data_IF_330579468281
#
_entry.id   IF_330579468281
#
_cell.length_a   1.000
_cell.length_b   1.000
_cell.length_c   1.000
_cell.angle_alpha   90.00
_cell.angle_beta   90.00
_cell.angle_gamma   90.00
#
_symmetry.space_group_name_H-M   'P 1'
#
loop_
_entity.id
_entity.type
_entity.pdbx_description
1 polymer ?
#
# COMPACT_ATOMS: atom_id res chain seq x y z
N UNK A 1 -18.05 -19.51 -2.57
CA UNK A 1 -19.00 -18.23 -2.04
C UNK A 1 -20.60 -18.84 -3.10
N UNK A 2 -21.31 -18.32 -1.87
CA UNK A 2 -22.55 -18.49 -2.38
C UNK A 2 -22.84 -17.41 -2.94
N UNK A 3 -23.51 -17.49 -4.38
CA UNK A 3 -24.04 -16.25 -5.09
C UNK A 3 -25.15 -16.16 -4.06
N UNK A 4 -25.06 -14.23 -3.36
CA UNK A 4 -25.97 -13.22 -2.95
C UNK A 4 -27.26 -13.29 -3.96
N UNK A 5 -28.12 -13.24 -3.20
CA UNK A 5 -29.63 -13.61 -4.11
C UNK A 5 -29.94 -12.23 -4.52
N UNK A 6 -30.74 -11.13 -5.68
CA UNK A 6 -30.70 -10.21 -5.89
C UNK A 6 -31.43 -9.17 -4.88
N UNK A 7 -32.48 -9.91 -4.07
CA UNK A 7 -32.83 -9.20 -2.86
C UNK A 7 -31.69 -8.49 -2.11
N UNK A 8 -30.35 -9.56 -1.78
CA UNK A 8 -29.37 -9.33 -0.63
C UNK A 8 -29.01 -8.06 -1.60
N UNK A 9 -28.77 -7.80 -2.44
CA UNK A 9 -27.96 -7.16 -3.58
C UNK A 9 -28.70 -5.81 -3.31
N UNK A 10 -30.02 -5.72 -3.56
CA UNK A 10 -30.72 -4.68 -3.41
C UNK A 10 -30.68 -3.91 -2.40
N UNK A 11 -30.76 -4.90 -1.15
CA UNK A 11 -30.52 -3.95 0.13
C UNK A 11 -29.43 -3.64 0.46
N UNK A 12 -28.05 -4.43 -0.08
CA UNK A 12 -26.97 -3.79 0.09
C UNK A 12 -26.89 -2.01 -0.61
N UNK A 13 -27.03 -2.37 -2.16
CA UNK A 13 -27.15 -1.32 -2.39
C UNK A 13 -27.86 0.63 -2.05
N UNK A 14 -29.05 -0.05 -1.57
CA UNK A 14 -29.53 0.57 -0.49
C UNK A 14 -28.82 1.33 0.93
N UNK A 15 -28.61 0.49 1.20
CA UNK A 15 -27.46 0.79 2.52
C UNK A 15 -26.37 1.41 2.24
N UNK A 16 -25.33 1.17 0.70
CA UNK A 16 -24.29 2.09 0.51
C UNK A 16 -24.82 3.43 0.57
N UNK A 17 -26.17 3.79 -0.73
CA UNK A 17 -26.48 4.88 -0.91
C UNK A 17 -26.50 5.67 0.50
N UNK A 18 -27.69 5.09 1.39
CA UNK A 18 -28.20 6.01 2.29
C UNK A 18 -26.83 6.38 3.11
N UNK A 19 -25.40 5.12 3.43
CA UNK A 19 -24.44 5.68 4.01
C UNK A 19 -23.85 6.73 3.44
N UNK A 20 -23.72 6.80 2.23
CA UNK A 20 -23.12 7.94 1.14
C UNK A 20 -23.90 9.08 1.58
N UNK A 21 -25.30 9.31 1.66
CA UNK A 21 -26.23 10.47 1.59
C UNK A 21 -25.62 10.98 3.42
N UNK A 22 -25.86 10.27 4.01
CA UNK A 22 -25.20 10.33 5.56
C UNK A 22 -24.11 11.12 5.65
N UNK A 23 -23.30 10.71 5.00
CA UNK A 23 -21.93 11.29 5.18
C UNK A 23 -21.86 12.43 4.90
N UNK A 24 -22.15 13.03 3.39
CA UNK A 24 -22.52 14.10 3.09
C UNK A 24 -23.24 14.76 4.14
N UNK A 25 -24.38 14.68 4.82
CA UNK A 25 -24.93 15.40 5.43
C UNK A 25 -24.30 15.56 6.94
N UNK A 26 -23.62 14.77 7.04
CA UNK A 26 -22.68 15.02 8.37
C UNK A 26 -21.59 16.06 7.86
N UNK A 27 -20.94 15.96 6.67
CA UNK A 27 -19.98 17.09 6.34
C UNK A 27 -20.40 18.47 6.06
N UNK A 28 -21.86 18.18 5.62
CA UNK A 28 -22.12 19.90 5.69
C UNK A 28 -22.73 20.11 6.95
N UNK A 29 -23.16 19.33 7.58
CA UNK A 29 -23.79 20.38 9.10
C UNK A 29 -21.99 20.21 9.66
N UNK A 30 -20.78 19.50 9.79
CA UNK A 30 -19.70 20.55 10.38
C UNK A 30 -19.21 21.44 9.78
N UNK A 31 -19.50 21.91 8.51
CA UNK A 31 -19.42 22.96 7.52
C UNK A 31 -20.08 24.06 8.40
N UNK A 32 -21.25 24.09 8.54
CA UNK A 32 -21.79 24.87 8.87
C UNK A 32 -22.21 25.28 10.47
N UNK A 33 -21.81 24.47 11.41
CA UNK A 33 -22.24 24.31 12.91
C UNK A 33 -20.40 24.50 12.90
N UNK A 34 -19.54 24.74 12.59
CA UNK A 34 -18.04 24.70 13.01
C UNK A 34 -17.60 25.77 12.29
N UNK A 35 -17.38 27.36 13.04
CA UNK A 35 -16.85 28.09 12.79
C UNK A 35 -14.79 28.06 12.62
N UNK A 36 -14.33 28.72 11.94
CA UNK A 36 -12.91 28.89 12.22
C UNK A 36 -12.44 29.86 11.74
N UNK A 37 -11.05 30.30 12.19
CA UNK A 37 -10.23 31.09 11.90
C UNK A 37 -9.17 31.26 11.23
N UNK A 38 -8.65 31.49 9.87
CA UNK A 38 -7.91 31.08 8.72
C UNK A 38 -6.31 32.06 9.22
N UNK A 39 -5.43 30.60 9.22
CA UNK A 39 -4.35 31.06 9.94
C UNK A 39 -3.42 30.90 8.85
N UNK A 40 -2.72 31.89 8.56
CA UNK A 40 -1.10 31.79 7.43
C UNK A 40 -0.35 30.86 8.06
N UNK A 41 0.42 30.38 6.46
CA UNK A 41 1.54 29.42 7.31
C UNK A 41 1.03 27.96 7.88
N UNK A 42 -0.47 27.45 7.36
CA UNK A 42 -0.59 26.47 7.87
C UNK A 42 -0.68 25.39 6.64
N UNK A 43 -0.56 24.02 6.54
CA UNK A 43 -0.63 23.51 5.80
C UNK A 43 -1.40 22.19 6.14
N UNK A 44 -2.21 21.36 5.74
CA UNK A 44 -3.04 20.11 5.77
C UNK A 44 -2.47 19.33 5.22
N UNK A 45 -1.98 18.38 5.12
CA UNK A 45 -1.42 17.06 4.07
C UNK A 45 -2.51 16.16 4.81
N UNK A 46 -3.12 15.21 3.53
CA UNK A 46 -4.35 14.01 3.50
C UNK A 46 -3.86 13.27 2.50
N UNK A 47 -3.18 11.94 3.91
CA UNK A 47 -3.39 10.58 2.93
C UNK A 47 -4.09 9.82 3.80
N UNK A 48 -5.05 8.64 3.08
CA UNK A 48 -6.00 8.12 4.12
C UNK A 48 -5.77 6.46 3.30
N UNK A 49 -4.83 6.37 2.34
CA UNK A 49 -4.58 5.06 1.41
C UNK A 49 -4.12 4.01 2.50
N UNK A 50 -3.39 2.76 2.26
CA UNK A 50 -3.02 1.94 2.64
C UNK A 50 -1.79 1.61 3.23
N UNK A 51 -0.96 0.54 3.82
CA UNK A 51 0.38 0.94 4.21
C UNK A 51 1.07 0.90 3.23
N UNK A 52 0.75 -0.31 1.75
CA UNK A 52 1.76 0.18 0.34
C UNK A 52 2.36 1.36 0.14
N UNK A 53 0.95 2.14 -0.11
CA UNK A 53 0.60 3.81 -0.82
C UNK A 53 1.58 4.41 0.57
N UNK A 54 1.85 4.52 1.61
CA UNK A 54 2.57 5.33 2.69
C UNK A 54 3.91 5.01 2.42
N UNK A 55 4.46 3.49 1.99
CA UNK A 55 5.76 3.09 1.82
C UNK A 55 6.14 4.04 0.03
N UNK A 56 5.18 4.27 -0.79
CA UNK A 56 5.85 4.76 -2.03
C UNK A 56 5.36 6.24 -1.84
N UNK A 57 5.27 7.17 -0.51
CA UNK A 57 4.62 7.90 -1.22
C UNK A 57 5.78 8.90 -0.03
N UNK A 58 6.13 8.50 1.72
CA UNK A 58 6.77 8.91 2.68
C UNK A 58 7.28 9.80 2.59
N UNK A 59 8.75 9.32 1.42
CA UNK A 59 9.96 10.10 1.00
C UNK A 59 9.59 11.84 0.44
N UNK A 60 8.33 11.73 0.56
CA UNK A 60 8.19 13.42 -0.47
C UNK A 60 7.50 14.20 1.30
N UNK A 61 7.26 13.39 1.99
CA UNK A 61 6.89 14.60 3.47
C UNK A 61 8.20 15.16 3.83
N UNK A 62 9.68 14.72 3.58
CA UNK A 62 11.01 14.94 3.84
C UNK A 62 11.30 15.98 2.95
N UNK A 63 11.15 15.76 1.48
CA UNK A 63 11.18 16.70 0.58
C UNK A 63 10.48 18.19 0.54
N UNK A 64 9.25 17.68 1.36
CA UNK A 64 8.13 18.61 1.78
C UNK A 64 8.75 19.74 3.31
N UNK A 65 9.00 18.82 4.08
CA UNK A 65 9.87 19.29 5.27
C UNK A 65 10.92 20.84 5.08
N UNK A 66 11.69 20.24 4.06
CA UNK A 66 12.87 20.46 4.26
C UNK A 66 12.64 21.85 2.49
N UNK A 67 11.33 21.72 2.20
CA UNK A 67 11.57 22.77 1.13
C UNK A 67 11.77 23.85 2.12
N UNK A 68 12.09 25.06 1.15
CA UNK A 68 12.40 26.44 1.20
C UNK A 68 11.20 27.32 1.76
N UNK A 69 9.99 27.26 1.16
CA UNK A 69 9.02 27.78 1.25
C UNK A 69 8.06 27.30 2.19
N UNK A 70 8.02 25.71 2.13
CA UNK A 70 6.85 24.98 3.30
C UNK A 70 7.93 24.85 4.55
N UNK A 71 9.13 24.60 4.68
CA UNK A 71 9.74 24.53 6.35
C UNK A 71 9.34 25.00 7.49
N UNK A 72 8.76 26.61 7.45
CA UNK A 72 7.98 27.15 8.39
C UNK A 72 6.62 27.50 8.43
N UNK A 73 6.08 26.71 7.47
CA UNK A 73 4.68 26.02 7.53
C UNK A 73 4.37 25.53 8.55
N UNK A 74 3.48 25.56 9.56
CA UNK A 74 2.46 24.47 10.79
C UNK A 74 2.29 23.39 10.02
N UNK A 75 2.74 22.11 9.51
CA UNK A 75 2.34 20.93 8.46
C UNK A 75 1.69 20.12 9.85
N UNK A 76 0.52 19.67 8.96
CA UNK A 76 -0.49 18.43 10.35
C UNK A 76 -0.62 17.65 8.88
N UNK A 77 -0.12 16.47 9.60
CA UNK A 77 -1.07 15.66 8.58
C UNK A 77 -1.93 14.54 9.20
N UNK A 78 -3.21 14.25 8.27
CA UNK A 78 -3.98 13.69 8.57
C UNK A 78 -4.07 12.74 7.88
N UNK A 79 -3.59 11.19 8.48
CA UNK A 79 -3.09 10.48 7.96
C UNK A 79 -4.21 8.97 8.78
N UNK A 80 -4.13 7.69 7.39
CA UNK A 80 -4.72 6.67 7.79
C UNK A 80 -3.69 6.31 9.27
N UNK A 81 -4.97 5.64 10.16
CA UNK A 81 -4.16 4.92 11.69
C UNK A 81 -4.37 3.61 11.41
N UNK A 82 -4.17 2.90 10.05
CA UNK A 82 -3.09 1.56 9.72
C UNK A 82 -2.05 1.97 9.49
N UNK A 83 -1.24 3.06 9.28
CA UNK A 83 0.23 3.21 9.49
C UNK A 83 0.69 3.99 10.59
N UNK A 84 0.11 4.26 11.42
CA UNK A 84 0.08 5.30 12.29
C UNK A 84 1.59 4.81 13.03
N UNK A 85 1.96 3.71 13.28
CA UNK A 85 3.06 3.57 14.24
C UNK A 85 3.98 3.07 12.92
N UNK A 86 4.18 3.26 11.91
CA UNK A 86 5.28 3.71 10.75
C UNK A 86 5.71 5.05 10.67
N UNK A 87 4.79 5.72 10.73
CA UNK A 87 5.01 7.57 10.86
C UNK A 87 5.59 7.87 11.86
N UNK A 88 5.14 7.43 13.39
CA UNK A 88 5.57 7.27 14.47
C UNK A 88 6.98 7.80 14.41
N UNK A 89 7.39 6.16 14.33
CA UNK A 89 8.72 5.61 14.43
C UNK A 89 9.66 6.37 13.43
N UNK A 90 9.19 6.45 12.06
CA UNK A 90 9.95 6.94 11.09
C UNK A 90 10.11 8.55 10.56
N UNK A 91 8.85 9.34 10.29
CA UNK A 91 8.49 10.50 9.61
C UNK A 91 7.81 11.33 11.14
N UNK A 92 7.39 10.86 11.81
CA UNK A 92 6.93 11.78 13.25
C UNK A 92 7.66 13.66 12.73
N UNK A 93 9.01 13.82 12.63
CA UNK A 93 10.01 15.29 12.77
C UNK A 93 9.64 15.85 11.69
N UNK A 94 8.70 15.33 10.79
CA UNK A 94 8.55 16.12 9.10
C UNK A 94 7.48 17.20 9.05
N UNK A 95 6.33 16.49 10.72
CA UNK A 95 4.90 17.29 10.76
C UNK A 95 5.35 18.08 12.43
N UNK A 96 4.04 18.76 12.05
CA UNK A 96 4.10 19.46 13.48
C UNK A 96 2.64 19.33 14.58
N UNK A 97 1.92 18.50 14.01
CA UNK A 97 0.19 17.98 14.11
C UNK A 97 0.10 17.08 13.48
N UNK A 98 -1.02 16.10 14.28
CA UNK A 98 -1.49 14.99 13.79
C UNK A 98 -2.44 14.63 13.71
N UNK A 99 -3.60 14.28 13.11
CA UNK A 99 -4.63 13.84 12.76
C UNK A 99 -5.20 12.65 12.18
N UNK A 100 -5.22 11.44 13.40
CA UNK A 100 -5.56 10.25 12.81
C UNK A 100 -6.62 9.72 12.79
N UNK A 101 -7.14 9.04 11.23
CA UNK A 101 -8.51 8.58 10.92
C UNK A 101 -8.59 7.46 10.73
N UNK A 102 -9.11 6.58 11.46
CA UNK A 102 -9.42 5.28 11.75
C UNK A 102 -10.48 4.89 10.44
N UNK A 103 -10.49 4.63 9.06
CA UNK A 103 -11.28 4.61 7.80
C UNK A 103 -12.74 3.92 8.26
N UNK A 104 -12.22 2.47 8.50
CA UNK A 104 -13.54 2.19 9.19
C UNK A 104 -14.92 2.66 10.17
N UNK A 105 -14.22 3.50 10.97
CA UNK A 105 -15.40 4.36 11.73
C UNK A 105 -15.39 5.97 11.49
N UNK A 106 -14.76 6.27 10.45
CA UNK A 106 -15.04 7.26 9.59
C UNK A 106 -16.28 6.88 8.63
N UNK A 107 -16.03 5.91 7.81
CA UNK A 107 -17.12 5.67 7.19
C UNK A 107 -18.40 5.40 7.61
N UNK A 108 -18.39 4.44 8.95
CA UNK A 108 -19.60 4.17 9.78
C UNK A 108 -20.43 4.12 10.86
N UNK A 109 -19.27 5.86 11.43
CA UNK A 109 -20.04 6.19 12.65
C UNK A 109 -20.02 7.37 12.47
N UNK A 110 -21.19 8.19 12.67
CA UNK A 110 -21.56 9.32 12.18
C UNK A 110 -20.85 10.43 13.32
N UNK A 111 -20.47 9.82 14.70
CA UNK A 111 -20.42 10.95 15.60
C UNK A 111 -19.23 11.28 15.76
N UNK A 112 -18.38 10.02 15.15
CA UNK A 112 -16.79 9.96 14.84
C UNK A 112 -16.30 10.94 13.85
N UNK A 113 -17.21 10.31 12.43
CA UNK A 113 -17.09 11.68 11.08
C UNK A 113 -16.87 12.85 11.61
N UNK A 114 -18.28 13.42 12.56
CA UNK A 114 -18.72 14.94 12.70
C UNK A 114 -17.24 14.99 13.59
N UNK A 115 -16.83 14.41 14.51
CA UNK A 115 -15.87 14.81 15.51
C UNK A 115 -14.63 15.01 14.50
N UNK A 116 -14.24 14.21 14.24
CA UNK A 116 -12.91 14.65 12.82
C UNK A 116 -13.03 15.46 11.66
N UNK A 117 -14.17 16.17 11.56
CA UNK A 117 -14.34 17.01 10.41
C UNK A 117 -14.24 18.31 11.43
N UNK A 118 -14.71 17.98 12.59
CA UNK A 118 -14.82 19.35 13.51
C UNK A 118 -13.59 20.03 14.07
N UNK A 119 -12.71 18.69 14.33
CA UNK A 119 -11.52 18.90 14.85
C UNK A 119 -10.50 19.45 13.29
N UNK A 120 -10.70 18.89 12.42
CA UNK A 120 -10.17 19.71 11.25
C UNK A 120 -10.51 20.76 11.00
N UNK A 121 -11.72 20.77 10.54
CA UNK A 121 -12.17 22.65 10.57
C UNK A 121 -11.64 23.46 11.17
N UNK A 122 -11.60 23.16 12.49
CA UNK A 122 -11.63 24.44 13.65
C UNK A 122 -10.08 24.56 13.47
N UNK A 123 -8.88 23.99 12.88
CA UNK A 123 -7.80 24.29 12.81
C UNK A 123 -7.60 25.49 11.93
N UNK A 124 -8.38 25.67 11.12
CA UNK A 124 -7.76 26.80 9.99
C UNK A 124 -7.05 27.31 9.39
N UNK A 125 -6.81 25.99 7.94
CA UNK A 125 -5.62 26.02 7.31
C UNK A 125 -5.63 26.75 6.24
N UNK A 126 -4.69 27.50 6.07
CA UNK A 126 -4.30 28.30 4.89
C UNK A 126 -4.69 27.43 3.45
N UNK A 127 -3.86 26.14 3.56
CA UNK A 127 -3.51 25.55 2.41
C UNK A 127 -4.21 23.93 3.02
N UNK A 128 -4.34 22.76 2.29
CA UNK A 128 -4.53 21.72 2.12
C UNK A 128 -4.33 20.85 0.88
N UNK A 129 -3.43 19.73 0.85
CA UNK A 129 -3.18 19.04 -0.08
C UNK A 129 -3.89 17.89 -0.04
N UNK A 130 -4.29 16.92 -1.06
CA UNK A 130 -4.70 15.47 -1.35
C UNK A 130 -3.52 15.24 -2.67
N UNK A 131 -3.09 14.37 -2.40
CA UNK A 131 -2.35 13.73 -3.46
C UNK A 131 -2.46 12.34 -3.91
N UNK A 132 -3.56 11.45 -3.78
CA UNK A 132 -3.82 10.48 -3.93
C UNK A 132 -3.91 10.42 -5.45
N UNK A 133 -4.42 9.71 -5.83
CA UNK A 133 -4.65 9.83 -7.54
C UNK A 133 -6.05 9.13 -7.87
N UNK A 134 -5.81 7.31 -7.35
CA UNK A 134 -7.06 7.02 -7.27
C UNK A 134 -7.93 7.81 -5.93
N UNK A 135 -8.49 8.85 -5.68
CA UNK A 135 -9.01 9.66 -4.99
C UNK A 135 -10.22 9.33 -4.62
N UNK A 136 -11.05 9.54 -3.12
CA UNK A 136 -12.45 9.10 -2.68
C UNK A 136 -12.97 10.00 -2.49
N UNK A 137 -14.20 10.34 -3.14
CA UNK A 137 -15.17 11.18 -2.75
C UNK A 137 -15.76 11.61 -1.09
N UNK A 138 -15.71 11.11 -0.07
CA UNK A 138 -15.88 10.37 1.17
C UNK A 138 -14.87 10.43 2.12
N UNK A 139 -13.52 10.74 1.54
CA UNK A 139 -12.29 9.56 2.62
C UNK A 139 -11.62 11.48 2.24
N UNK A 140 -10.34 11.62 1.27
CA UNK A 140 -10.00 12.36 1.12
C UNK A 140 -10.32 13.53 0.56
N UNK A 141 -11.24 13.94 -0.87
CA UNK A 141 -11.92 14.72 -0.99
C UNK A 141 -12.91 15.36 -0.29
N UNK A 142 -13.34 14.87 1.08
CA UNK A 142 -14.91 15.27 1.80
C UNK A 142 -13.78 16.29 2.95
N UNK A 143 -12.13 15.75 3.70
CA UNK A 143 -12.01 16.29 4.17
C UNK A 143 -11.22 17.04 3.66
N UNK A 144 -10.83 17.49 2.22
CA UNK A 144 -10.08 18.59 1.79
C UNK A 144 -11.26 19.62 1.97
N UNK A 145 -12.43 19.05 1.67
CA UNK A 145 -13.73 19.90 1.37
C UNK A 145 -13.84 20.92 2.84
N UNK A 146 -14.40 19.75 3.93
CA UNK A 146 -14.51 20.53 4.50
C UNK A 146 -13.29 21.23 6.31
N UNK A 147 -12.17 21.15 5.31
CA UNK A 147 -11.27 21.65 6.08
C UNK A 147 -10.89 23.06 5.90
N UNK A 148 -12.53 24.02 5.05
CA UNK A 148 -12.13 24.67 4.44
C UNK A 148 -11.05 25.48 4.16
N UNK A 149 -9.96 25.33 4.27
CA UNK A 149 -8.43 25.83 3.27
C UNK A 149 -8.85 26.93 2.04
N UNK A 150 -8.41 27.53 2.37
CA UNK A 150 -8.48 29.37 1.32
C UNK A 150 -7.77 28.41 -0.04
N UNK A 151 -6.40 27.56 0.23
CA UNK A 151 -6.17 26.86 -0.90
C UNK A 151 -5.96 25.36 -1.15
N UNK A 152 -6.76 25.07 -1.79
CA UNK A 152 -6.82 23.07 -2.47
C UNK A 152 -6.52 22.45 -3.20
N UNK A 153 -5.50 22.07 -3.27
CA UNK A 153 -4.79 21.28 -3.97
C UNK A 153 -4.71 20.02 -3.85
N UNK A 154 -5.97 19.29 -5.20
CA UNK A 154 -5.98 18.02 -5.37
C UNK A 154 -5.17 17.44 -6.58
N UNK A 155 -4.80 15.66 -6.53
CA UNK A 155 -4.59 15.42 -7.62
C UNK A 155 -5.86 15.10 -8.53
N UNK A 156 -5.44 15.62 -9.83
CA UNK A 156 -6.61 15.63 -10.61
C UNK A 156 -7.60 13.98 -10.67
N UNK A 157 -6.44 13.01 -10.73
CA UNK A 157 -6.93 11.77 -10.31
C UNK A 157 -8.09 11.18 -11.55
N UNK A 158 -7.95 9.77 -11.04
CA UNK A 158 -8.55 9.52 -12.28
C UNK A 158 -10.09 8.56 -11.64
N UNK A 159 -10.86 8.05 -12.26
CA UNK A 159 -11.97 7.43 -12.04
C UNK A 159 -12.20 5.65 -11.33
N UNK A 160 -10.92 5.40 -11.36
CA UNK A 160 -11.38 3.99 -10.64
C UNK A 160 -11.93 3.92 -9.15
N UNK A 161 -12.27 4.65 -8.66
CA UNK A 161 -12.41 4.92 -7.25
C UNK A 161 -13.80 5.97 -7.39
N UNK A 162 -14.22 6.44 -8.46
CA UNK A 162 -15.30 7.45 -8.27
C UNK A 162 -16.03 7.22 -9.88
N UNK A 163 -17.39 7.41 -9.73
CA UNK A 163 -18.55 7.07 -11.20
C UNK A 163 -17.76 8.65 -11.50
N UNK A 164 -18.04 9.03 -12.67
CA UNK A 164 -18.21 10.70 -13.69
C UNK A 164 -18.92 11.63 -12.37
N UNK A 165 -19.81 11.74 -12.16
CA UNK A 165 -20.64 12.41 -11.41
C UNK A 165 -20.06 12.63 -10.23
N UNK A 166 -19.64 11.47 -9.47
CA UNK A 166 -19.08 11.75 -8.16
C UNK A 166 -17.46 12.34 -8.26
N UNK A 167 -16.69 12.05 -9.51
CA UNK A 167 -15.71 12.98 -10.12
C UNK A 167 -15.79 14.30 -9.74
N UNK A 168 -16.58 14.60 -10.73
CA UNK A 168 -16.78 16.18 -11.35
C UNK A 168 -17.39 16.87 -9.96
N UNK A 169 -18.42 16.52 -8.82
CA UNK A 169 -18.21 16.79 -7.44
C UNK A 169 -17.31 16.58 -6.67
N UNK A 170 -16.08 15.93 -6.77
CA UNK A 170 -15.07 15.90 -5.72
C UNK A 170 -14.28 16.63 -6.23
N UNK A 171 -13.95 17.27 -7.66
CA UNK A 171 -13.05 18.36 -7.89
C UNK A 171 -13.23 19.14 -7.93
N UNK A 172 -14.91 19.83 -8.04
CA UNK A 172 -15.42 21.08 -7.26
C UNK A 172 -15.09 21.55 -6.17
N UNK A 173 -14.84 20.37 -5.38
CA UNK A 173 -14.18 20.97 -3.73
C UNK A 173 -12.38 21.15 -3.72
N UNK A 174 -11.76 21.43 -4.86
CA UNK A 174 -10.27 21.70 -5.62
C UNK A 174 -10.62 23.31 -5.67
N UNK A 175 -9.33 23.87 -5.48
CA UNK A 175 -8.95 25.47 -6.17
C UNK A 175 -7.99 25.12 -7.18
N UNK A 176 -7.41 24.23 -7.00
CA UNK A 176 -6.56 23.69 -8.08
C UNK A 176 -6.35 22.03 -8.03
N UNK A 177 -6.25 21.21 -9.39
CA UNK A 177 -6.05 20.30 -9.47
C UNK A 177 -4.49 19.91 -9.77
N UNK A 178 -3.55 19.14 -10.00
CA UNK A 178 -2.73 18.81 -10.68
C UNK A 178 -2.34 18.18 -11.31
N UNK A 179 -2.11 17.74 -12.52
CA UNK A 179 -2.13 16.79 -13.79
C UNK A 179 -1.10 15.42 -13.46
N UNK A 180 -1.66 14.58 -13.88
CA UNK A 180 -0.79 13.49 -13.82
C UNK A 180 -0.71 12.83 -15.36
N UNK A 181 0.29 12.26 -16.23
CA UNK A 181 0.17 11.53 -17.47
C UNK A 181 -0.88 10.56 -17.56
N UNK A 182 -1.76 10.68 -18.27
CA UNK A 182 -2.80 9.67 -18.86
C UNK A 182 -2.14 8.59 -19.29
N UNK A 183 -0.99 8.31 -18.91
CA UNK A 183 -0.41 6.72 -18.80
C UNK A 183 -0.22 5.89 -17.65
N UNK A 184 -0.40 4.39 -17.92
CA UNK A 184 0.37 3.71 -16.84
C UNK A 184 1.72 4.67 -16.17
N UNK A 185 1.49 4.84 -14.80
CA UNK A 185 2.94 5.19 -14.25
C UNK A 185 2.99 4.57 -12.86
N UNK A 186 4.19 4.24 -12.32
CA UNK A 186 4.18 3.35 -11.10
C UNK A 186 4.33 4.33 -10.06
N UNK A 187 3.60 4.17 -9.18
CA UNK A 187 2.71 4.71 -7.90
C UNK A 187 4.28 5.92 -7.45
N UNK A 188 5.37 5.31 -7.12
CA UNK A 188 5.99 6.19 -6.65
C UNK A 188 6.40 7.07 -7.64
N UNK A 189 6.41 7.07 -8.77
CA UNK A 189 6.81 8.24 -9.75
C UNK A 189 5.99 9.26 -9.49
N UNK A 190 4.59 8.67 -9.15
CA UNK A 190 3.09 9.58 -9.51
C UNK A 190 3.17 10.62 -8.46
N UNK A 191 3.14 9.63 -7.27
CA UNK A 191 3.54 10.55 -5.82
C UNK A 191 5.11 11.79 -6.31
N UNK A 192 6.16 11.72 -6.90
CA UNK A 192 6.86 12.46 -6.92
C UNK A 192 6.65 13.58 -7.95
N UNK A 193 5.80 12.93 -9.52
CA UNK A 193 5.21 14.52 -10.30
C UNK A 193 4.08 14.69 -9.73
N UNK A 194 3.30 14.97 -8.63
CA UNK A 194 2.24 15.63 -7.76
C UNK A 194 3.28 17.17 -7.12
N UNK A 195 3.89 16.02 -6.28
CA UNK A 195 5.50 17.15 -5.11
C UNK A 195 5.97 17.90 -6.45
N UNK A 196 6.59 17.49 -7.75
CA UNK A 196 7.30 18.32 -8.30
C UNK A 196 6.59 19.33 -8.65
N UNK A 197 5.50 19.52 -8.76
CA UNK A 197 4.48 20.04 -8.99
C UNK A 197 3.82 21.00 -8.56
N UNK A 198 3.73 20.79 -6.67
CA UNK A 198 3.26 21.13 -6.14
C UNK A 198 4.26 22.32 -4.97
N UNK A 199 5.43 21.86 -5.36
CA UNK A 199 7.07 22.28 -4.63
C UNK A 199 7.59 23.29 -6.12
N UNK A 200 6.98 23.02 -7.21
CA UNK A 200 7.55 23.64 -8.37
C UNK A 200 9.45 23.24 -8.61
N UNK A 201 9.44 22.47 -8.17
CA UNK A 201 10.71 22.14 -8.14
C UNK A 201 11.07 20.57 -8.71
N UNK A 202 12.70 19.99 -9.16
CA UNK A 202 12.67 18.79 -9.47
C UNK A 202 13.09 18.38 -8.21
N UNK A 203 12.84 16.80 -7.96
CA UNK A 203 12.96 15.88 -6.91
C UNK A 203 14.20 15.08 -7.00
N UNK A 204 14.87 14.62 -6.24
CA UNK A 204 16.67 13.73 -6.27
C UNK A 204 16.31 12.41 -5.62
N UNK A 205 14.97 11.79 -5.90
CA UNK A 205 14.58 10.58 -5.42
C UNK A 205 14.16 9.72 -6.38
N UNK A 206 14.76 8.24 -6.38
CA UNK A 206 14.61 8.19 -7.52
C UNK A 206 13.63 5.93 -7.47
N UNK A 207 13.59 6.30 -6.05
CA UNK A 207 12.89 5.00 -5.43
C UNK A 207 12.73 5.26 -3.90
N UNK A 208 11.16 4.52 -3.85
CA UNK A 208 11.11 4.34 -2.03
C UNK A 208 12.21 3.43 -1.07
N UNK A 209 12.49 4.35 -0.33
CA UNK A 209 13.84 3.61 0.22
C UNK A 209 13.71 4.01 2.42
N UNK A 210 13.83 3.29 3.06
CA UNK A 210 13.95 3.12 4.59
C UNK A 210 15.64 2.85 4.82
N UNK A 211 16.62 3.28 4.26
CA UNK A 211 17.72 2.45 4.90
C UNK A 211 18.58 3.59 5.71
N UNK A 212 18.40 4.74 5.68
CA UNK A 212 18.17 5.88 6.96
C UNK A 212 17.27 5.87 8.02
N UNK A 213 16.72 4.77 8.51
CA UNK A 213 15.10 4.60 8.80
C UNK A 213 15.25 3.20 10.13
N UNK A 214 16.23 1.75 9.11
CA UNK A 214 15.92 0.42 9.84
C UNK A 214 17.59 0.20 9.24
N UNK A 215 18.37 -1.00 10.50
CA UNK A 215 19.05 -0.95 10.44
C UNK A 215 19.19 -2.30 9.24
N UNK A 216 19.79 -2.40 7.90
CA UNK A 216 20.35 -2.89 7.06
C UNK A 216 21.81 -3.30 6.73
N UNK A 217 22.31 -3.45 8.24
CA UNK A 217 23.48 -3.84 7.55
C UNK A 217 23.71 -5.48 8.30
N UNK A 218 23.39 -5.99 9.59
CA UNK A 218 23.33 -6.87 10.49
C UNK A 218 22.28 -7.75 9.37
N UNK A 219 22.61 -8.21 8.15
CA UNK A 219 21.92 -9.58 7.88
C UNK A 219 22.24 -10.68 8.50
N UNK A 220 21.01 -11.42 8.82
CA UNK A 220 21.26 -12.47 9.11
C UNK A 220 21.67 -13.78 8.55
N UNK A 221 22.41 -14.66 7.59
CA UNK A 221 22.78 -15.40 7.52
C UNK A 221 21.80 -16.87 7.44
N UNK A 222 21.64 -17.11 5.68
CA UNK A 222 20.78 -18.13 5.35
C UNK A 222 19.84 -17.94 5.75
N UNK A 223 19.12 -16.68 5.89
CA UNK A 223 17.60 -16.33 6.78
C UNK A 223 16.75 -16.02 5.35
N UNK A 224 15.62 -16.87 4.82
CA UNK A 224 14.63 -16.25 4.13
C UNK A 224 13.22 -16.21 4.77
N UNK A 225 12.99 -14.75 4.21
CA UNK A 225 11.77 -14.42 4.90
C UNK A 225 10.61 -14.72 3.62
N UNK A 226 9.12 -15.34 3.88
CA UNK A 226 8.52 -15.62 3.56
C UNK A 226 6.86 -14.72 3.77
N UNK A 227 6.44 -14.03 3.22
CA UNK A 227 5.17 -13.41 3.41
C UNK A 227 3.97 -14.07 2.99
N UNK A 228 3.76 -15.19 3.34
CA UNK A 228 2.64 -16.25 2.98
C UNK A 228 1.12 -15.31 2.11
N UNK A 229 0.63 -14.36 2.73
CA UNK A 229 -0.36 -13.98 2.54
C UNK A 229 -0.72 -13.09 1.69
N UNK A 230 -2.18 -12.22 1.60
CA UNK A 230 -2.53 -11.10 0.84
C UNK A 230 -3.25 -10.65 1.30
N UNK A 231 -3.98 -9.40 0.86
CA UNK A 231 -5.38 -9.09 1.61
C UNK A 231 -6.62 -9.27 0.91
N UNK A 232 -6.50 -9.99 -0.25
CA UNK A 232 -7.39 -10.25 -1.06
C UNK A 232 -6.82 -12.00 -1.99
N UNK A 233 -7.67 -12.89 -1.62
CA UNK A 233 -7.21 -14.40 -1.45
C UNK A 233 -6.59 -14.87 -2.94
N UNK A 234 -7.06 -14.11 -3.80
CA UNK A 234 -7.40 -14.39 -5.86
C UNK A 234 -5.30 -13.72 -5.94
N UNK A 235 -4.57 -12.85 -5.13
CA UNK A 235 -3.59 -12.83 -4.93
C UNK A 235 -2.74 -13.64 -3.81
N UNK A 236 -2.90 -14.50 -3.73
CA UNK A 236 -2.22 -15.61 -2.25
C UNK A 236 -1.77 -17.11 -3.44
N UNK A 237 -0.45 -17.06 -3.00
CA UNK A 237 -0.23 -18.31 -3.79
C UNK A 237 0.06 -19.37 -3.08
N UNK A 238 -0.95 -20.34 -3.37
CA UNK A 238 -1.52 -21.82 -2.43
C UNK A 238 0.04 -22.07 -1.46
N UNK A 239 -0.54 -22.31 -0.47
CA UNK A 239 0.29 -22.89 0.91
C UNK A 239 0.94 -24.47 0.30
N UNK A 240 0.60 -24.59 -0.61
CA UNK A 240 1.18 -26.02 -0.89
C UNK A 240 2.27 -25.72 -1.72
N UNK A 241 2.35 -24.69 -2.76
CA UNK A 241 3.58 -24.63 -3.32
C UNK A 241 4.44 -23.62 -2.15
N UNK A 242 4.63 -22.88 -1.39
CA UNK A 242 5.30 -22.53 -0.43
C UNK A 242 5.91 -23.62 -0.08
N UNK A 243 5.27 -24.59 0.88
CA UNK A 243 5.44 -25.94 1.58
C UNK A 243 6.67 -26.49 0.29
N UNK A 244 6.23 -26.90 -1.15
CA UNK A 244 7.26 -27.68 -1.66
C UNK A 244 8.09 -26.59 -2.22
N UNK A 245 8.27 -25.41 -2.55
CA UNK A 245 9.03 -24.25 -2.16
C UNK A 245 10.27 -24.44 -0.73
N UNK A 246 10.11 -24.32 -0.08
CA UNK A 246 10.90 -24.39 1.46
C UNK A 246 11.18 -26.01 1.21
N UNK A 247 10.92 -27.35 0.84
CA UNK A 247 11.69 -28.23 0.70
C UNK A 247 12.30 -28.18 -0.27
N UNK A 248 12.56 -27.71 -1.53
CA UNK A 248 13.02 -27.87 -2.51
C UNK A 248 14.27 -26.93 -2.34
N UNK A 249 14.15 -25.86 -1.59
CA UNK A 249 15.26 -24.86 -1.24
C UNK A 249 16.06 -25.16 0.10
N UNK A 250 15.50 -26.08 1.22
CA UNK A 250 16.17 -26.93 1.92
C UNK A 250 16.97 -27.99 1.87
N UNK A 251 16.43 -28.75 0.54
CA UNK A 251 17.28 -30.02 0.01
C UNK A 251 18.53 -29.00 -0.43
N UNK A 252 18.33 -28.03 -1.36
CA UNK A 252 19.57 -27.78 -2.16
C UNK A 252 20.58 -26.71 -0.92
N UNK A 253 20.10 -26.59 0.12
CA UNK A 253 21.30 -25.95 1.38
C UNK A 253 20.62 -25.76 2.31
N UNK A 254 21.03 -26.94 3.45
CA UNK A 254 20.02 -27.14 4.55
C UNK A 254 20.47 -26.18 5.84
N UNK A 255 21.36 -25.41 5.88
CA UNK A 255 21.45 -24.11 6.23
C UNK A 255 20.27 -23.29 6.44
N UNK A 256 20.03 -23.68 5.76
CA UNK A 256 18.53 -22.21 5.37
C UNK A 256 17.62 -22.31 6.49
N UNK A 257 17.44 -20.91 6.91
CA UNK A 257 16.10 -20.52 7.83
C UNK A 257 14.93 -19.84 7.45
N UNK A 258 13.87 -20.47 7.62
CA UNK A 258 12.65 -19.84 7.15
C UNK A 258 11.68 -19.28 8.15
N UNK A 259 11.15 -17.83 7.90
CA UNK A 259 10.32 -17.04 8.67
C UNK A 259 9.32 -16.95 8.11
N UNK A 260 8.19 -17.53 8.26
CA UNK A 260 6.48 -17.32 8.09
C UNK A 260 6.71 -16.08 8.59
N UNK A 261 5.81 -15.00 7.71
CA UNK A 261 5.51 -13.51 8.30
C UNK A 261 4.10 -13.31 7.96
N UNK A 262 3.30 -12.61 8.39
CA UNK A 262 1.60 -12.45 7.84
C UNK A 262 0.84 -12.05 9.24
N UNK A 263 0.23 -11.25 8.66
CA UNK A 263 -1.04 -11.19 9.73
C UNK A 263 -1.76 -12.28 10.64
N UNK A 264 -2.54 -11.57 11.21
CA UNK A 264 -2.86 -13.13 12.43
C UNK A 264 -3.81 -14.19 11.09
N UNK A 265 -4.63 -13.77 10.38
CA UNK A 265 -5.54 -14.23 9.79
C UNK A 265 -4.65 -15.33 8.35
N UNK A 266 -3.50 -14.81 8.42
CA UNK A 266 -2.74 -15.83 8.03
C UNK A 266 -1.98 -17.27 8.78
N UNK A 267 -2.89 -17.25 9.97
CA UNK A 267 -1.55 -18.51 11.25
C UNK A 267 -2.42 -19.88 10.51
N UNK A 268 -3.47 -19.82 9.82
CA UNK A 268 -3.49 -21.48 9.67
C UNK A 268 -3.36 -21.29 8.07
N UNK A 269 -2.79 -20.07 7.56
CA UNK A 269 -1.93 -20.61 6.08
C UNK A 269 -0.53 -21.17 6.26
N UNK A 270 0.30 -20.65 7.63
CA UNK A 270 1.12 -21.09 8.34
C UNK A 270 0.79 -22.43 8.84
N UNK A 271 0.04 -22.83 9.55
CA UNK A 271 -0.27 -24.27 9.78
C UNK A 271 -0.13 -25.02 8.50
N UNK A 272 -1.44 -24.96 7.92
CA UNK A 272 -1.31 -25.24 6.63
C UNK A 272 0.02 -25.68 5.94
N UNK A 273 1.27 -24.89 6.03
CA UNK A 273 2.28 -25.01 4.96
C UNK A 273 3.06 -25.88 5.78
N UNK A 274 3.16 -25.98 7.48
CA UNK A 274 3.75 -26.72 8.46
C UNK A 274 3.12 -27.84 8.26
N UNK A 275 2.11 -28.30 8.49
CA UNK A 275 1.56 -29.65 8.33
C UNK A 275 1.32 -30.35 6.52
N UNK A 276 1.61 -29.25 5.70
CA UNK A 276 1.74 -30.23 4.41
C UNK A 276 3.26 -30.86 4.91
N UNK A 277 4.29 -30.03 5.40
CA UNK A 277 5.49 -29.91 5.06
C UNK A 277 5.88 -31.11 6.40
N UNK A 278 4.93 -31.64 7.35
CA UNK A 278 4.81 -32.40 8.14
C UNK A 278 4.19 -34.48 7.65
N UNK A 279 3.58 -33.93 6.75
CA UNK A 279 2.93 -35.22 6.18
C UNK A 279 3.17 -35.97 4.77
N UNK A 280 4.19 -35.09 3.84
CA UNK A 280 5.10 -35.38 3.08
C UNK A 280 6.22 -36.89 2.95
N UNK A 281 5.76 -37.96 3.52
CA UNK A 281 6.54 -38.82 3.66
C UNK A 281 7.63 -39.01 3.03
N UNK A 282 7.80 -38.33 1.54
CA UNK A 282 8.83 -38.80 0.45
C UNK A 282 10.32 -37.42 0.47
N UNK A 283 10.14 -36.98 1.71
CA UNK A 283 11.50 -35.86 1.28
C UNK A 283 11.94 -36.20 2.46
N UNK A 284 13.61 -36.90 1.92
CA UNK A 284 14.85 -37.07 2.94
C UNK A 284 15.14 -36.03 3.69
N UNK A 285 15.08 -35.38 4.98
CA UNK A 285 15.50 -34.75 6.23
C UNK A 285 13.98 -33.81 6.19
N UNK A 286 12.85 -34.25 6.37
CA UNK A 286 11.47 -33.30 6.78
C UNK A 286 11.39 -32.96 7.94
N UNK A 287 11.56 -34.23 9.07
CA UNK A 287 11.80 -33.55 10.70
C UNK A 287 12.66 -32.25 10.65
N UNK A 288 14.04 -32.15 10.16
CA UNK A 288 14.92 -31.28 9.87
C UNK A 288 14.94 -30.00 9.50
N UNK A 289 14.20 -29.65 8.13
CA UNK A 289 13.26 -28.66 7.40
C UNK A 289 12.19 -27.92 8.71
N UNK A 290 11.89 -28.66 9.44
CA UNK A 290 10.62 -28.04 10.44
C UNK A 290 11.25 -27.38 11.68
N UNK A 291 12.67 -27.77 11.96
CA UNK A 291 13.07 -27.29 12.71
C UNK A 291 13.81 -25.46 12.45
N UNK A 292 13.83 -25.53 11.05
CA UNK A 292 14.24 -24.49 10.04
C UNK A 292 12.83 -23.17 9.79
N UNK A 293 12.16 -23.79 10.19
CA UNK A 293 10.61 -22.81 10.00
C UNK A 293 10.45 -22.44 11.54
N UNK A 294 10.32 -20.86 11.33
CA UNK A 294 10.01 -20.29 12.73
C UNK A 294 8.99 -19.64 11.91
N UNK A 295 7.68 -19.50 12.72
CA UNK A 295 6.44 -19.02 12.22
C UNK A 295 6.08 -17.71 13.15
N UNK A 296 6.13 -16.54 12.90
CA UNK A 296 5.96 -15.37 13.13
C UNK A 296 4.33 -14.85 12.76
N UNK A 297 3.92 -15.34 12.05
CA UNK A 297 2.22 -15.00 11.42
C UNK A 297 1.66 -14.42 12.36
N UNK A 298 1.32 -13.07 12.72
CA UNK A 298 0.21 -12.43 13.62
C UNK A 298 0.67 -12.32 14.80
N UNK A 299 2.38 -12.70 15.42
CA UNK A 299 3.26 -12.40 16.14
C UNK A 299 4.21 -10.98 16.65
N UNK A 300 3.98 -10.37 15.21
CA UNK A 300 5.21 -9.12 14.42
C UNK A 300 4.08 -8.29 14.60
N UNK A 301 4.90 -6.90 14.92
CA UNK A 301 3.88 -5.41 14.35
C UNK A 301 4.30 -5.00 13.37
N UNK A 302 4.79 -3.90 12.52
CA UNK A 302 4.65 -3.16 11.15
C UNK A 302 6.25 -2.96 11.33
N UNK A 303 6.89 -2.43 12.41
CA UNK A 303 8.09 -1.57 12.23
C UNK A 303 8.81 -3.64 12.85
N UNK A 304 8.96 -4.39 13.58
CA UNK A 304 9.46 -5.76 13.73
C UNK A 304 9.08 -6.80 12.13
N UNK A 305 7.97 -6.58 11.85
CA UNK A 305 7.95 -6.98 10.24
C UNK A 305 8.70 -6.40 9.17
N UNK A 306 9.14 -4.81 9.19
CA UNK A 306 10.23 -4.36 8.42
C UNK A 306 11.48 -4.71 8.61
N UNK A 307 11.69 -4.96 10.12
CA UNK A 307 13.30 -5.25 10.58
C UNK A 307 13.14 -6.95 10.14
N UNK A 308 12.50 -7.57 10.33
CA UNK A 308 12.51 -8.74 10.14
C UNK A 308 13.16 -8.77 8.32
N UNK A 309 12.74 -8.11 7.33
CA UNK A 309 12.36 -8.48 6.37
C UNK A 309 13.76 -7.59 6.15
N UNK A 310 13.92 -6.42 6.48
CA UNK A 310 15.24 -5.96 6.63
C UNK A 310 16.74 -6.80 6.52
N UNK A 311 16.61 -7.65 8.23
CA UNK A 311 17.70 -8.77 7.84
C UNK A 311 17.75 -10.36 7.83
N UNK A 312 16.69 -10.15 6.52
CA UNK A 312 16.66 -11.14 5.67
C UNK A 312 17.58 -11.11 4.72
N UNK A 313 17.96 -12.00 3.86
CA UNK A 313 19.08 -12.73 2.54
C UNK A 313 17.56 -12.33 1.56
N UNK A 314 16.89 -12.76 1.66
CA UNK A 314 15.64 -13.26 0.55
C UNK A 314 14.36 -12.88 1.38
N UNK A 315 13.62 -12.09 0.77
CA UNK A 315 12.60 -11.92 0.83
C UNK A 315 11.60 -13.06 -0.36
N UNK A 316 10.45 -13.87 -0.01
CA UNK A 316 9.66 -13.96 -1.31
C UNK A 316 8.56 -13.75 -0.93
N UNK A 317 7.86 -13.30 -1.59
CA UNK A 317 6.05 -12.63 -1.21
C UNK A 317 5.26 -12.50 -2.32
N UNK A 318 3.84 -12.69 -1.86
CA UNK A 318 3.12 -12.27 -3.19
C UNK A 318 2.99 -10.65 -3.00
N UNK A 319 2.19 -10.04 -3.92
CA UNK A 319 2.47 -8.92 -4.04
C UNK A 319 1.25 -8.26 -2.83
N UNK A 320 2.32 -7.53 -2.19
CA UNK A 320 1.41 -6.83 -1.26
C UNK A 320 2.63 -6.02 -0.42
N UNK A 321 1.94 -5.51 0.54
CA UNK A 321 3.24 -4.56 1.75
C UNK A 321 4.57 -5.13 1.51
N UNK A 322 4.64 -6.35 1.85
CA UNK A 322 6.01 -6.91 2.02
C UNK A 322 6.85 -6.34 0.65
N UNK A 323 6.00 -6.62 -0.58
CA UNK A 323 7.23 -6.30 -1.35
C UNK A 323 7.87 -4.48 -1.70
N UNK A 324 7.07 -3.95 -0.88
CA UNK A 324 7.30 -2.55 -1.22
C UNK A 324 8.32 -2.07 -0.05
N UNK A 325 7.94 -3.12 1.41
CA UNK A 325 8.84 -3.00 2.55
C UNK A 325 10.27 -3.84 1.63
N UNK A 326 10.47 -4.79 1.22
CA UNK A 326 11.67 -5.22 0.46
C UNK A 326 12.24 -4.58 -0.30
N UNK A 327 11.88 -3.62 -1.49
CA UNK A 327 12.19 -2.84 -2.04
C UNK A 327 13.05 -1.73 -1.31
N UNK A 328 12.13 -1.42 -0.23
CA UNK A 328 12.66 -0.37 0.72
C UNK A 328 13.87 0.02 1.81
N UNK A 329 13.82 -1.36 1.93
CA UNK A 329 14.73 -1.92 2.30
C UNK A 329 15.42 -2.46 1.51
N UNK A 330 15.79 -2.52 0.54
CA UNK A 330 16.74 -2.89 -0.48
C UNK A 330 17.11 -4.54 0.04
N UNK A 331 16.34 -5.41 0.45
CA UNK A 331 16.23 -6.73 0.60
C UNK A 331 16.27 -7.49 -0.47
N UNK A 332 17.12 -8.35 -0.87
CA UNK A 332 16.59 -9.27 -2.40
C UNK A 332 15.26 -10.06 -2.23
N UNK A 333 14.26 -9.57 -3.61
CA UNK A 333 13.09 -9.85 -2.90
C UNK A 333 12.31 -10.60 -4.48
N UNK A 334 11.50 -11.13 -4.30
CA UNK A 334 10.83 -12.31 -5.39
C UNK A 334 9.54 -12.09 -5.10
N UNK A 335 8.70 -11.27 -5.64
CA UNK A 335 7.25 -10.86 -5.80
C UNK A 335 6.51 -12.09 -6.72
N UNK A 336 5.67 -12.60 -6.32
CA UNK A 336 4.69 -13.58 -7.02
C UNK A 336 3.68 -12.69 -6.98
N UNK A 337 3.34 -12.09 -8.48
CA UNK A 337 2.52 -11.37 -8.40
C UNK A 337 1.01 -11.76 -9.65
N UNK A 338 -0.02 -11.94 -9.69
CA UNK A 338 -1.10 -12.10 -10.17
C UNK A 338 -1.01 -10.79 -11.49
N UNK A 339 -0.11 -10.06 -11.54
CA UNK A 339 -1.05 -8.99 -12.83
C UNK A 339 -1.88 -7.67 -12.44
N UNK A 340 -3.04 -8.02 -11.11
CA UNK A 340 -3.81 -6.89 -10.98
C UNK A 340 -3.69 -5.63 -10.87
N UNK A 341 -1.98 -5.32 -10.51
CA UNK A 341 -2.12 -3.91 -10.28
C UNK A 341 -0.52 -3.80 -11.18
N UNK A 342 -0.60 -4.18 -12.32
CA UNK A 342 0.60 -4.59 -13.51
C UNK A 342 0.64 -2.75 -13.91
N UNK A 343 2.06 -2.58 -13.97
CA UNK A 343 2.28 -0.97 -14.50
C UNK A 343 2.19 0.26 -13.43
N UNK A 344 1.15 0.01 -12.37
CA UNK A 344 0.66 0.57 -11.12
C UNK A 344 1.37 0.52 -9.71
N UNK A 345 1.75 -0.41 -8.88
CA UNK A 345 2.77 -1.15 -7.96
C UNK A 345 3.34 -2.19 -8.14
N UNK A 346 3.33 -2.68 -9.70
CA UNK A 346 4.32 -3.89 -10.05
C UNK A 346 4.43 -3.92 -11.66
N UNK A 347 5.74 -4.71 -11.87
CA UNK A 347 6.78 -4.52 -11.58
C UNK A 347 7.01 -3.28 -11.26
N UNK A 348 8.28 -2.90 -10.18
CA UNK A 348 9.34 -1.81 -9.93
C UNK A 348 9.52 -1.36 -11.40
N UNK A 349 9.99 -0.28 -12.04
CA UNK A 349 10.37 0.15 -13.32
C UNK A 349 12.04 -0.38 -12.86
N UNK A 350 12.65 -0.63 -14.11
CA UNK A 350 14.55 -1.52 -14.05
C UNK A 350 15.12 -0.58 -13.88
N UNK A 351 14.99 1.03 -14.56
CA UNK A 351 16.00 2.07 -13.86
C UNK A 351 15.87 2.35 -12.47
N UNK A 352 15.23 1.75 -11.40
CA UNK A 352 15.66 1.98 -10.54
C UNK A 352 16.50 1.19 -9.54
N UNK A 353 17.43 0.34 -10.27
CA UNK A 353 18.41 -0.94 -9.72
C UNK A 353 18.05 -1.44 -8.63
N UNK A 354 16.90 -1.73 -8.48
CA UNK A 354 16.32 -2.01 -6.88
C UNK A 354 16.91 -3.96 -7.24
N UNK A 355 17.18 -4.60 -6.36
CA UNK A 355 17.22 -6.24 -5.81
C UNK A 355 15.69 -7.00 -5.99
N UNK A 356 14.98 -6.51 -6.57
CA UNK A 356 13.47 -6.70 -6.46
C UNK A 356 13.18 -7.41 -8.18
N UNK A 357 12.49 -8.60 -7.87
CA UNK A 357 11.70 -9.41 -9.19
C UNK A 357 10.62 -9.52 -9.35
N UNK A 358 9.91 -9.81 -10.27
CA UNK A 358 8.54 -10.35 -10.41
C UNK A 358 8.32 -11.19 -11.20
N UNK A 359 7.34 -12.27 -11.05
CA UNK A 359 6.79 -13.49 -11.56
C UNK A 359 5.52 -13.39 -11.54
N UNK A 360 5.06 -13.44 -12.80
CA UNK A 360 3.50 -12.96 -13.32
C UNK A 360 3.36 -14.97 -14.12
N UNK A 361 1.88 -15.18 -13.80
CA UNK A 361 1.52 -16.00 -14.78
C UNK A 361 2.02 -15.77 -16.18
N UNK A 362 2.34 -16.92 -16.83
CA UNK A 362 2.86 -17.25 -18.10
C UNK A 362 2.39 -16.31 -19.45
N UNK A 363 1.39 -16.27 -19.44
CA UNK A 363 0.31 -15.59 -20.32
C UNK A 363 0.60 -13.96 -20.11
N UNK A 364 0.83 -13.59 -18.78
CA UNK A 364 1.00 -12.10 -19.10
C UNK A 364 2.25 -11.40 -19.06
N UNK A 365 3.44 -12.41 -19.02
CA UNK A 365 5.00 -12.60 -19.36
C UNK A 365 4.79 -12.66 -21.21
N UNK A 366 4.60 -13.58 -21.44
CA UNK A 366 4.19 -13.90 -23.18
C UNK A 366 3.95 -12.39 -23.52
N UNK A 367 2.51 -11.83 -22.87
CA UNK A 367 1.85 -10.71 -23.36
C UNK A 367 3.05 -9.30 -23.55
N UNK A 368 3.78 -9.31 -22.13
CA UNK A 368 4.67 -8.16 -21.83
C UNK A 368 5.81 -8.53 -22.99
N UNK A 369 6.20 -9.68 -23.34
CA UNK A 369 7.38 -9.89 -24.59
C UNK A 369 6.77 -9.43 -26.09
N UNK A 370 5.87 -9.66 -25.96
CA UNK A 370 4.68 -9.69 -27.68
C UNK A 370 4.17 -8.16 -27.80
N UNK A 371 4.05 -7.41 -26.55
CA UNK A 371 2.74 -6.30 -27.07
C UNK A 371 3.83 -5.31 -26.02
N UNK A 372 4.00 -3.90 -26.35
CA UNK A 372 3.79 -2.96 -25.69
C UNK A 372 3.52 -2.89 -24.23
N UNK A 373 4.52 -2.27 -23.17
CA UNK A 373 4.10 -2.44 -21.95
C UNK A 373 2.54 -1.80 -21.64
N UNK A 374 2.39 -0.64 -22.06
CA UNK A 374 1.24 -0.33 -21.83
C UNK A 374 0.13 -0.55 -21.87
N UNK A 375 -0.01 -1.39 -23.65
CA UNK A 375 -1.74 -2.11 -23.23
C UNK A 375 -1.58 -3.71 -22.27
N UNK A 376 -0.53 -4.09 -22.00
CA UNK A 376 -0.78 -5.01 -21.03
C UNK A 376 -0.92 -4.06 -19.52
N UNK A 377 -0.76 -3.01 -19.66
CA UNK A 377 -0.92 -2.39 -18.01
C UNK A 377 -2.71 -1.93 -18.34
N UNK A 378 -3.09 -1.64 -19.12
CA UNK A 378 -4.23 -0.71 -19.71
C UNK A 378 -5.04 -1.91 -19.42
N UNK A 379 -4.87 -3.90 -20.13
CA UNK A 379 -5.65 -4.61 -20.08
C UNK A 379 -5.42 -5.05 -18.42
N UNK A 380 -4.68 -5.27 -17.57
CA UNK A 380 -4.77 -5.92 -16.61
C UNK A 380 -4.72 -5.31 -15.52
N UNK A 381 -4.16 -3.64 -15.35
CA UNK A 381 -4.35 -3.06 -13.80
C UNK A 381 -5.78 -2.97 -13.69
N UNK A 382 -6.37 -2.61 -12.48
CA UNK A 382 -7.35 -2.78 -11.57
C UNK A 382 -8.25 -3.80 -12.40
N UNK A 383 -7.56 -4.78 -12.82
CA UNK A 383 -8.51 -6.10 -12.82
C UNK A 383 -8.34 -7.22 -11.94
N UNK A 384 -8.85 -8.39 -11.92
CA UNK A 384 -8.64 -9.40 -10.89
C UNK A 384 -7.32 -10.05 -10.90
N UNK A 385 -6.69 -9.68 -12.47
CA UNK A 385 -5.60 -10.10 -12.91
C UNK A 385 -5.67 -11.82 -13.10
N UNK A 386 -4.76 -13.07 -13.53
CA UNK A 386 -5.06 -14.16 -13.67
C UNK A 386 -5.19 -15.04 -12.72
N UNK A 387 -5.21 -15.90 -12.53
CA UNK A 387 -4.65 -17.40 -11.60
C UNK A 387 -3.36 -17.31 -10.84
N UNK A 388 -2.79 -16.89 -9.75
CA UNK A 388 -1.52 -16.73 -9.12
C UNK A 388 -0.91 -18.11 -9.09
N UNK A 389 -1.65 -19.35 -8.93
CA UNK A 389 -1.30 -20.93 -8.45
C UNK A 389 -0.83 -21.09 -10.81
N UNK A 390 -1.12 -20.28 -11.64
CA UNK A 390 -0.35 -21.21 -12.82
C UNK A 390 0.69 -20.49 -12.93
N UNK A 391 1.50 -19.72 -11.54
CA UNK A 391 3.35 -19.74 -11.40
C UNK A 391 3.26 -20.83 -10.52
N UNK A 392 4.12 -21.84 -11.17
CA UNK A 392 4.65 -23.12 -10.58
C UNK A 392 5.65 -22.82 -9.57
N UNK A 393 6.53 -23.95 -8.90
CA UNK A 393 7.45 -23.75 -7.96
C UNK A 393 8.60 -23.71 -8.45
N UNK A 394 8.82 -24.50 -9.54
CA UNK A 394 9.99 -24.41 -10.50
C UNK A 394 10.62 -23.04 -10.68
N UNK A 395 9.34 -22.04 -11.36
CA UNK A 395 10.11 -20.62 -12.10
C UNK A 395 9.80 -19.87 -10.54
N UNK A 396 9.95 -19.45 -9.56
CA UNK A 396 10.19 -19.61 -8.04
C UNK A 396 11.48 -19.53 -8.02
N UNK A 397 11.82 -21.07 -7.58
CA UNK A 397 13.19 -21.44 -7.27
C UNK A 397 14.21 -21.12 -8.81
N UNK A 398 13.90 -21.37 -9.59
CA UNK A 398 14.52 -20.86 -11.12
C UNK A 398 15.33 -19.01 -10.87
N UNK A 399 14.49 -18.38 -10.34
CA UNK A 399 14.37 -16.69 -9.78
C UNK A 399 15.50 -16.79 -8.75
N UNK A 400 14.89 -17.70 -7.55
CA UNK A 400 16.28 -17.92 -6.53
C UNK A 400 17.30 -18.12 -6.63
N UNK A 401 18.01 -18.94 -8.15
CA UNK A 401 19.35 -19.37 -7.97
C UNK A 401 19.68 -18.05 -9.05
N UNK A 402 19.43 -17.09 -9.87
CA UNK A 402 19.63 -16.39 -10.49
C UNK A 402 20.28 -15.38 -9.43
#
# INVERSE_FOLDING_TARGET
>A
MKKKSTFQKLKERIKIAFQVHLCHFIDKFAIKSTSYNLHKNTLLIIRLDAIGDYILFRNFLEELANDQTYKNYKRVLCGNAMWKSLFEEWDEETVNELIWIDRKKFYQNPLYRYQKQKQIRKQGFEMAIESTYSRLLLFGDAIAHVSGAEKRIGNEGNTDNLIPKEKKLADSFYTKLLQTPNKPVFEFDRNKIFFEQFLNKKIDLNYPSLLNKVDVTEKKQNQIALFIGASEVYKTWHFENFAKLILELYAINNELHFILIGGKNEQILAQNIIDFIKNKNNFENQSEVQNNINDLTGKTNLIELTQIIAQSNLLITNETVASHLGAATQTKTICIANGRHIGRFSPYPNEYELPISYIFPPQIEEELNQNGKEIVYERYCNSMGMDINGIGVERVLGEVQK
#
